data_IF_187122756484
#
_entry.id   IF_187122756484
#
_cell.length_a   1.000
_cell.length_b   1.000
_cell.length_c   1.000
_cell.angle_alpha   90.00
_cell.angle_beta   90.00
_cell.angle_gamma   90.00
#
_symmetry.space_group_name_H-M   'P 1'
#
loop_
_entity.id
_entity.type
_entity.pdbx_description
1 polymer ?
#
# COMPACT_ATOMS: atom_id res chain seq x y z
N UNK A 1 38.04 -100.22 -43.50
CA UNK A 1 38.99 -100.52 -44.18
C UNK A 1 38.06 -99.21 -45.84
N UNK A 2 38.86 -97.87 -45.29
CA UNK A 2 38.08 -96.99 -46.62
C UNK A 2 38.41 -97.62 -47.87
N UNK A 3 37.28 -98.28 -48.85
CA UNK A 3 37.83 -98.45 -50.04
C UNK A 3 36.96 -97.54 -50.91
N UNK A 4 38.16 -97.75 -52.00
CA UNK A 4 37.78 -96.15 -53.06
C UNK A 4 36.46 -96.69 -53.65
N UNK A 5 35.94 -95.72 -53.53
CA UNK A 5 34.39 -95.06 -54.03
C UNK A 5 35.12 -94.02 -55.68
N UNK A 6 34.96 -94.35 -56.36
CA UNK A 6 35.23 -94.23 -57.39
C UNK A 6 34.23 -92.77 -57.93
N UNK A 7 34.34 -91.84 -57.90
CA UNK A 7 33.34 -90.70 -58.52
C UNK A 7 32.51 -91.08 -59.59
N UNK A 8 31.03 -90.98 -60.10
CA UNK A 8 30.25 -91.39 -61.11
C UNK A 8 30.12 -90.11 -62.24
N UNK A 9 29.89 -90.74 -63.34
CA UNK A 9 30.10 -89.56 -64.09
C UNK A 9 29.51 -88.48 -64.46
N UNK A 10 28.38 -88.20 -63.46
CA UNK A 10 27.47 -86.56 -63.41
C UNK A 10 28.24 -85.91 -62.35
N UNK A 11 28.96 -86.27 -61.39
CA UNK A 11 30.12 -85.63 -60.91
C UNK A 11 31.42 -84.71 -62.22
N UNK A 12 32.12 -86.18 -62.68
CA UNK A 12 32.52 -85.53 -63.75
C UNK A 12 32.08 -84.64 -64.30
N UNK A 13 31.14 -84.42 -65.15
CA UNK A 13 30.49 -83.37 -65.88
C UNK A 13 30.37 -82.16 -64.88
N UNK A 14 30.05 -82.17 -63.73
CA UNK A 14 29.50 -81.01 -62.75
C UNK A 14 31.31 -79.79 -62.76
N UNK A 15 32.03 -81.12 -62.40
CA UNK A 15 33.49 -80.36 -62.35
C UNK A 15 34.22 -79.91 -63.59
N UNK A 16 33.26 -80.79 -64.35
CA UNK A 16 34.22 -79.83 -65.82
C UNK A 16 33.35 -78.71 -66.16
N UNK A 17 32.12 -78.00 -66.17
CA UNK A 17 31.64 -76.83 -66.01
C UNK A 17 32.40 -76.01 -65.29
N UNK A 18 32.47 -76.03 -63.80
CA UNK A 18 33.05 -75.49 -63.03
C UNK A 18 34.44 -75.21 -63.33
N UNK A 19 35.44 -76.26 -64.42
CA UNK A 19 36.91 -76.13 -64.28
C UNK A 19 36.55 -75.04 -65.93
N UNK A 20 35.58 -75.36 -66.60
CA UNK A 20 35.33 -74.02 -67.96
C UNK A 20 35.60 -72.38 -67.34
N UNK A 21 34.18 -72.36 -66.36
CA UNK A 21 33.87 -70.69 -65.85
C UNK A 21 35.86 -70.45 -65.06
N UNK A 22 36.51 -71.15 -64.18
CA UNK A 22 37.25 -71.14 -63.58
C UNK A 22 38.41 -70.62 -64.75
N UNK A 23 38.55 -71.24 -65.71
CA UNK A 23 39.33 -70.55 -67.30
C UNK A 23 38.86 -69.45 -67.59
N UNK A 24 37.77 -69.06 -67.67
CA UNK A 24 37.31 -67.96 -68.04
C UNK A 24 37.28 -66.76 -67.26
N UNK A 25 37.72 -66.75 -65.72
CA UNK A 25 38.59 -66.00 -64.93
C UNK A 25 39.95 -65.62 -64.82
N UNK A 26 40.39 -66.56 -65.36
CA UNK A 26 42.09 -66.83 -64.89
C UNK A 26 42.33 -65.34 -66.35
N UNK A 27 41.85 -65.47 -67.70
CA UNK A 27 42.58 -65.09 -68.92
C UNK A 27 42.48 -63.28 -68.59
N UNK A 28 41.55 -62.93 -67.68
CA UNK A 28 41.22 -61.46 -67.71
C UNK A 28 41.98 -60.53 -66.49
N UNK A 29 42.60 -61.87 -65.48
CA UNK A 29 43.58 -61.10 -64.43
C UNK A 29 45.10 -60.75 -64.62
N UNK A 30 45.61 -61.78 -65.92
CA UNK A 30 47.29 -61.06 -66.14
C UNK A 30 46.98 -59.99 -67.17
N UNK A 31 46.42 -59.49 -67.77
CA UNK A 31 45.76 -57.94 -68.60
C UNK A 31 46.72 -57.02 -67.51
N UNK A 32 46.40 -56.95 -66.22
CA UNK A 32 46.48 -55.58 -65.49
C UNK A 32 47.89 -55.35 -64.41
N UNK A 33 48.82 -56.34 -64.59
CA UNK A 33 49.85 -56.52 -63.85
C UNK A 33 51.11 -56.86 -64.15
N UNK A 34 50.98 -56.92 -65.76
CA UNK A 34 52.48 -57.17 -66.34
C UNK A 34 52.66 -56.04 -67.23
N UNK A 35 53.33 -54.91 -67.13
CA UNK A 35 53.84 -53.42 -67.86
C UNK A 35 54.35 -53.70 -69.31
N UNK A 36 55.35 -54.74 -68.85
CA UNK A 36 55.97 -55.07 -70.58
C UNK A 36 55.02 -55.89 -71.53
N UNK A 37 54.04 -57.21 -71.04
CA UNK A 37 53.08 -57.22 -71.76
C UNK A 37 52.08 -56.75 -72.30
N UNK A 38 51.90 -55.59 -71.74
CA UNK A 38 51.05 -54.28 -72.01
C UNK A 38 51.45 -53.40 -73.01
N UNK A 39 52.95 -53.50 -73.02
CA UNK A 39 53.92 -52.25 -74.09
C UNK A 39 54.12 -52.97 -74.97
N UNK A 40 54.17 -54.28 -75.01
CA UNK A 40 54.41 -55.28 -76.25
C UNK A 40 53.26 -55.53 -77.48
N UNK A 41 52.09 -55.77 -76.12
CA UNK A 41 50.25 -55.89 -77.26
C UNK A 41 50.57 -54.46 -77.77
N UNK A 42 50.58 -52.93 -76.84
CA UNK A 42 50.75 -51.44 -77.56
C UNK A 42 51.45 -51.02 -78.89
N UNK A 43 52.62 -51.64 -78.83
CA UNK A 43 53.90 -51.41 -80.11
C UNK A 43 53.22 -52.24 -81.18
N UNK A 44 53.08 -53.40 -80.43
CA UNK A 44 52.35 -54.70 -82.35
C UNK A 44 51.12 -53.58 -82.83
N UNK A 45 49.57 -53.38 -81.81
CA UNK A 45 48.97 -52.57 -82.91
C UNK A 45 49.05 -51.17 -83.33
N UNK A 46 50.04 -50.67 -82.87
CA UNK A 46 50.47 -49.25 -83.29
C UNK A 46 51.33 -49.71 -84.88
N UNK A 47 52.25 -50.74 -84.83
CA UNK A 47 52.70 -51.02 -85.92
C UNK A 47 51.84 -51.85 -87.18
N UNK A 48 50.54 -52.48 -86.83
CA UNK A 48 49.83 -52.78 -87.83
C UNK A 48 48.78 -51.39 -88.02
N UNK A 49 48.55 -51.20 -86.71
CA UNK A 49 47.74 -49.93 -87.62
C UNK A 49 48.26 -49.02 -88.76
N UNK A 50 49.98 -48.47 -88.47
CA UNK A 50 50.56 -47.70 -88.99
C UNK A 50 50.55 -48.42 -90.72
N UNK A 51 50.75 -49.76 -90.60
CA UNK A 51 51.05 -50.50 -91.68
C UNK A 51 49.86 -50.62 -92.82
N UNK A 52 48.47 -50.60 -91.74
CA UNK A 52 47.19 -50.31 -92.76
C UNK A 52 47.28 -49.35 -93.16
N UNK A 53 47.55 -48.18 -92.74
CA UNK A 53 47.96 -47.12 -93.01
C UNK A 53 48.82 -46.44 -94.30
N UNK A 54 49.24 -47.22 -94.37
CA UNK A 54 50.50 -47.13 -95.55
C UNK A 54 51.67 -46.31 -95.26
N UNK A 55 51.82 -45.98 -93.96
CA UNK A 55 53.15 -45.12 -93.09
C UNK A 55 54.33 -46.62 -92.73
N UNK A 56 55.55 -45.94 -93.21
CA UNK A 56 56.28 -46.80 -92.75
C UNK A 56 56.79 -46.74 -91.28
N UNK A 57 55.97 -47.33 -90.23
CA UNK A 57 56.89 -46.80 -89.12
C UNK A 57 57.44 -48.06 -87.87
N UNK A 58 58.68 -47.82 -88.14
CA UNK A 58 59.51 -48.63 -87.19
C UNK A 58 59.71 -49.48 -86.25
N UNK A 59 59.93 -50.52 -85.85
CA UNK A 59 59.43 -51.50 -84.56
C UNK A 59 60.24 -50.69 -83.09
N UNK A 60 61.42 -49.96 -83.22
CA UNK A 60 61.84 -49.09 -82.68
C UNK A 60 61.27 -47.79 -82.36
N UNK A 61 60.47 -47.26 -82.81
CA UNK A 61 60.15 -45.81 -83.00
C UNK A 61 59.23 -46.29 -82.10
N UNK A 62 58.09 -47.16 -82.65
CA UNK A 62 56.69 -47.05 -81.87
C UNK A 62 57.14 -47.59 -80.46
N UNK A 63 57.82 -48.28 -80.43
CA UNK A 63 58.28 -48.77 -78.71
C UNK A 63 58.58 -47.51 -77.95
N UNK A 64 59.91 -46.26 -78.37
CA UNK A 64 60.01 -45.30 -77.75
C UNK A 64 59.02 -44.37 -77.81
N UNK A 65 57.39 -44.16 -78.23
CA UNK A 65 56.56 -43.44 -78.25
C UNK A 65 55.60 -44.36 -76.95
N UNK A 66 55.83 -45.54 -76.98
CA UNK A 66 54.59 -46.05 -75.81
C UNK A 66 55.15 -45.54 -74.40
N UNK A 67 56.49 -45.97 -74.41
CA UNK A 67 57.45 -45.97 -73.06
C UNK A 67 57.36 -43.93 -72.58
N UNK A 68 57.21 -42.79 -73.53
CA UNK A 68 56.97 -41.47 -73.27
C UNK A 68 55.18 -41.33 -72.91
N UNK A 69 54.40 -42.19 -73.41
CA UNK A 69 53.17 -42.37 -73.11
C UNK A 69 52.70 -42.78 -71.67
N UNK A 70 53.84 -43.48 -71.28
CA UNK A 70 53.50 -44.19 -69.77
C UNK A 70 54.49 -43.35 -68.63
N UNK A 71 55.17 -42.40 -68.75
CA UNK A 71 55.71 -42.03 -68.05
C UNK A 71 55.26 -40.45 -67.98
N UNK A 72 54.33 -39.93 -68.31
CA UNK A 72 53.52 -38.95 -67.76
C UNK A 72 52.61 -39.34 -66.86
N UNK A 73 52.44 -40.39 -66.75
CA UNK A 73 50.88 -40.52 -66.25
C UNK A 73 51.35 -40.75 -64.54
N UNK A 74 52.38 -40.35 -64.05
CA UNK A 74 52.35 -41.06 -62.37
C UNK A 74 53.24 -39.77 -61.73
N UNK A 75 52.95 -38.76 -61.78
CA UNK A 75 53.32 -37.39 -61.20
C UNK A 75 52.15 -37.12 -60.16
N UNK A 76 52.34 -36.80 -59.31
CA UNK A 76 51.38 -36.06 -57.66
C UNK A 76 51.83 -34.69 -57.19
N UNK A 77 50.70 -33.36 -57.68
CA UNK A 77 50.99 -32.44 -56.91
C UNK A 77 50.28 -31.86 -55.42
N UNK A 78 50.77 -31.66 -54.96
CA UNK A 78 49.56 -31.07 -53.54
C UNK A 78 49.12 -29.88 -54.01
N UNK A 79 48.09 -29.48 -54.05
CA UNK A 79 46.84 -28.59 -53.99
C UNK A 79 46.87 -27.03 -53.26
N UNK A 80 47.15 -26.08 -54.43
CA UNK A 80 47.73 -24.90 -53.55
C UNK A 80 46.32 -23.94 -52.99
N UNK A 81 46.49 -23.40 -51.64
CA UNK A 81 45.47 -22.91 -51.24
C UNK A 81 44.27 -21.87 -51.68
N UNK A 82 43.50 -22.38 -52.04
CA UNK A 82 42.36 -21.75 -52.55
C UNK A 82 41.20 -21.64 -51.40
N UNK A 83 39.85 -20.94 -52.64
CA UNK A 83 38.55 -20.37 -52.05
C UNK A 83 37.53 -21.75 -51.78
N UNK A 84 38.06 -22.78 -52.48
CA UNK A 84 37.31 -24.51 -52.48
C UNK A 84 37.96 -24.63 -50.84
N UNK A 85 39.15 -24.47 -50.55
CA UNK A 85 39.69 -24.56 -49.12
C UNK A 85 39.49 -24.32 -48.05
N UNK A 86 39.03 -22.68 -48.22
CA UNK A 86 38.62 -21.95 -47.43
C UNK A 86 37.04 -22.42 -47.18
N UNK A 87 36.10 -22.88 -48.02
CA UNK A 87 34.61 -23.47 -47.93
C UNK A 87 34.78 -24.75 -47.02
N UNK A 88 35.22 -25.59 -47.36
CA UNK A 88 36.08 -26.86 -47.01
C UNK A 88 36.24 -26.53 -45.15
N UNK A 89 36.70 -26.01 -44.88
CA UNK A 89 37.55 -25.16 -43.38
C UNK A 89 36.27 -24.59 -42.94
N UNK A 90 35.32 -23.57 -43.73
CA UNK A 90 33.91 -22.89 -43.03
C UNK A 90 33.01 -24.45 -43.15
N UNK A 91 32.99 -25.38 -43.48
CA UNK A 91 32.26 -26.49 -43.54
C UNK A 91 32.51 -27.54 -42.26
N UNK A 92 33.92 -27.91 -42.29
CA UNK A 92 34.38 -28.52 -41.35
C UNK A 92 34.16 -27.94 -39.65
N UNK A 93 34.65 -26.66 -39.47
CA UNK A 93 34.33 -25.63 -38.46
C UNK A 93 32.72 -25.59 -38.55
N UNK A 94 31.69 -25.48 -39.06
CA UNK A 94 30.59 -25.58 -39.05
C UNK A 94 30.32 -25.40 -37.54
N UNK A 95 30.22 -26.31 -36.60
CA UNK A 95 29.37 -26.40 -35.07
C UNK A 95 30.68 -25.24 -34.37
N UNK A 96 31.41 -25.03 -34.38
CA UNK A 96 32.47 -24.24 -33.60
C UNK A 96 32.36 -23.17 -34.00
N UNK A 97 32.17 -22.93 -35.54
CA UNK A 97 31.53 -21.19 -35.95
C UNK A 97 30.35 -20.58 -35.06
N UNK A 98 29.27 -21.99 -35.26
CA UNK A 98 27.75 -21.82 -34.60
C UNK A 98 27.92 -21.23 -33.49
N UNK A 99 28.84 -22.24 -32.31
CA UNK A 99 28.40 -22.24 -31.46
C UNK A 99 29.66 -20.97 -30.92
N UNK A 100 30.94 -20.19 -31.72
CA UNK A 100 31.36 -18.97 -30.57
C UNK A 100 30.46 -17.97 -31.41
N UNK A 101 29.92 -17.99 -32.70
CA UNK A 101 29.40 -16.44 -33.12
C UNK A 101 28.25 -16.42 -33.41
N UNK A 102 27.29 -17.43 -33.72
CA UNK A 102 26.14 -17.58 -34.29
C UNK A 102 24.97 -17.60 -33.22
N UNK A 103 25.24 -18.63 -31.89
CA UNK A 103 24.78 -18.57 -30.90
C UNK A 103 24.65 -17.51 -30.04
N UNK A 104 25.43 -16.53 -29.77
CA UNK A 104 25.15 -15.47 -29.11
C UNK A 104 24.81 -14.59 -29.73
N UNK A 105 25.17 -14.44 -31.29
CA UNK A 105 24.45 -13.71 -32.15
C UNK A 105 22.86 -13.66 -31.95
N UNK A 106 22.10 -14.88 -32.24
CA UNK A 106 21.18 -15.43 -32.03
C UNK A 106 19.96 -15.00 -30.57
N UNK A 107 21.19 -15.02 -29.80
CA UNK A 107 20.57 -15.21 -28.42
C UNK A 107 20.90 -13.41 -27.82
N UNK A 108 21.50 -12.77 -28.28
CA UNK A 108 21.31 -11.36 -28.47
C UNK A 108 20.18 -10.48 -29.20
N UNK A 109 19.51 -11.06 -30.29
CA UNK A 109 18.28 -10.88 -31.12
C UNK A 109 17.37 -10.93 -30.47
N UNK A 110 17.35 -12.39 -29.88
CA UNK A 110 16.26 -12.90 -28.84
C UNK A 110 16.04 -11.78 -27.70
N UNK A 111 16.71 -11.36 -27.04
CA UNK A 111 17.20 -10.51 -26.23
C UNK A 111 16.36 -8.69 -26.00
N UNK A 112 16.86 -8.83 -27.20
CA UNK A 112 16.59 -6.99 -27.62
C UNK A 112 14.54 -7.45 -28.24
N UNK A 113 14.37 -8.68 -28.84
CA UNK A 113 12.97 -8.54 -29.64
C UNK A 113 12.61 -9.00 -28.05
N UNK A 114 12.90 -9.90 -27.08
CA UNK A 114 12.05 -9.80 -25.94
C UNK A 114 12.17 -8.52 -25.22
N UNK A 115 12.97 -7.87 -24.70
CA UNK A 115 12.85 -5.94 -24.47
C UNK A 115 12.14 -5.61 -25.33
N UNK A 116 11.68 -5.18 -26.85
CA UNK A 116 11.11 -4.68 -27.27
C UNK A 116 9.74 -5.19 -26.83
N UNK A 117 8.93 -6.75 -26.97
CA UNK A 117 8.13 -7.01 -26.67
C UNK A 117 7.27 -6.77 -25.32
N UNK A 118 8.64 -6.69 -24.20
CA UNK A 118 7.85 -6.59 -22.97
C UNK A 118 8.26 -4.97 -22.67
N UNK A 119 9.22 -4.45 -22.92
CA UNK A 119 8.66 -2.97 -23.42
C UNK A 119 7.45 -2.33 -23.84
N UNK A 120 6.80 -2.83 -24.90
CA UNK A 120 5.55 -2.36 -25.58
C UNK A 120 4.49 -3.29 -24.66
N UNK A 121 4.78 -4.45 -24.16
CA UNK A 121 3.75 -4.65 -22.86
C UNK A 121 3.74 -3.90 -21.74
N UNK A 122 4.69 -3.58 -21.12
CA UNK A 122 4.92 -2.53 -19.98
C UNK A 122 4.31 -1.15 -20.86
N UNK A 123 4.70 -0.60 -21.58
CA UNK A 123 3.63 0.45 -22.17
C UNK A 123 2.38 0.32 -21.99
N UNK A 124 1.55 -0.69 -22.73
CA UNK A 124 0.37 -1.26 -22.75
C UNK A 124 -0.33 -1.27 -21.34
N UNK A 125 0.57 -1.79 -20.46
CA UNK A 125 -0.01 -2.34 -19.27
C UNK A 125 -0.22 -0.49 -18.05
N UNK A 126 0.65 0.06 -18.54
CA UNK A 126 0.97 1.44 -17.98
C UNK A 126 0.06 2.33 -18.07
N UNK A 127 -0.16 2.81 -19.40
CA UNK A 127 -1.41 2.95 -19.93
C UNK A 127 -2.97 2.84 -19.54
N UNK A 128 -3.16 1.26 -19.61
CA UNK A 128 -4.39 0.94 -19.35
C UNK A 128 -4.40 0.86 -17.67
N UNK A 129 -3.42 0.90 -17.00
CA UNK A 129 -3.36 1.74 -15.58
C UNK A 129 -3.58 2.71 -14.98
N UNK A 130 -3.15 4.11 -16.06
CA UNK A 130 -3.45 5.27 -15.76
C UNK A 130 -5.09 5.59 -16.33
N UNK A 131 -5.18 5.07 -17.55
CA UNK A 131 -6.75 5.23 -18.19
C UNK A 131 -7.92 4.58 -16.52
N UNK A 132 -7.86 3.43 -16.00
CA UNK A 132 -8.71 2.94 -15.27
C UNK A 132 -8.35 3.56 -13.64
N UNK A 133 -7.07 4.15 -13.30
CA UNK A 133 -6.78 4.94 -12.46
C UNK A 133 -7.49 6.44 -12.23
N UNK A 134 -8.04 6.75 -13.47
CA UNK A 134 -8.65 8.32 -13.46
C UNK A 134 -9.93 7.82 -13.83
N UNK A 135 -10.67 7.01 -14.40
CA UNK A 135 -11.73 6.40 -14.65
C UNK A 135 -12.18 6.28 -13.20
N UNK A 136 -11.89 5.69 -12.16
CA UNK A 136 -11.79 5.06 -10.79
C UNK A 136 -12.14 6.49 -9.68
N UNK A 137 -11.05 7.54 -9.93
CA UNK A 137 -11.20 8.78 -9.20
C UNK A 137 -12.20 9.93 -9.93
N UNK A 138 -12.60 9.70 -11.16
CA UNK A 138 -13.87 10.71 -11.70
C UNK A 138 -15.20 9.62 -11.37
N UNK A 139 -14.92 8.42 -10.97
CA UNK A 139 -16.34 7.58 -10.27
C UNK A 139 -16.37 7.93 -9.02
N UNK A 140 -15.33 7.65 -8.20
CA UNK A 140 -15.34 8.38 -7.02
C UNK A 140 -15.86 9.85 -6.44
N UNK A 141 -15.19 10.51 -7.24
CA UNK A 141 -15.80 11.95 -7.51
C UNK A 141 -17.04 12.02 -7.42
N UNK A 142 -17.86 11.43 -8.78
CA UNK A 142 -19.01 11.39 -9.12
C UNK A 142 -19.92 11.33 -7.84
N UNK A 143 -19.89 10.22 -7.34
CA UNK A 143 -20.36 9.44 -6.19
C UNK A 143 -20.35 10.83 -4.65
N UNK A 144 -18.79 11.26 -4.31
CA UNK A 144 -18.81 12.20 -3.34
C UNK A 144 -20.11 13.61 -3.55
N UNK A 145 -19.80 13.65 -5.46
CA UNK A 145 -21.01 14.88 -5.42
C UNK A 145 -22.20 14.80 -4.93
N UNK A 146 -22.83 13.41 -5.37
CA UNK A 146 -24.09 12.87 -5.17
C UNK A 146 -24.11 13.10 -3.92
N UNK A 147 -23.84 12.45 -2.85
CA UNK A 147 -23.31 12.16 -1.08
C UNK A 147 -23.34 13.58 -0.59
N UNK A 148 -22.65 14.73 -1.14
CA UNK A 148 -22.60 16.17 -0.56
C UNK A 148 -23.75 16.61 -0.95
N UNK A 149 -24.27 16.08 -2.12
CA UNK A 149 -25.92 16.63 -2.18
C UNK A 149 -27.11 16.81 -1.76
N UNK A 150 -27.00 15.56 -1.03
CA UNK A 150 -27.81 14.49 -0.55
C UNK A 150 -27.84 15.44 0.75
N UNK A 151 -26.20 15.43 1.62
CA UNK A 151 -26.30 16.11 2.82
C UNK A 151 -26.59 17.73 2.54
N UNK A 152 -26.20 18.47 1.75
CA UNK A 152 -27.07 19.64 1.59
C UNK A 152 -28.25 19.80 1.89
N UNK A 153 -29.23 18.81 1.55
CA UNK A 153 -30.71 19.27 1.43
C UNK A 153 -30.98 19.32 2.98
N UNK A 154 -30.76 18.20 3.85
CA UNK A 154 -30.79 18.45 5.31
C UNK A 154 -31.24 20.02 5.75
N UNK A 155 -29.75 20.54 5.78
CA UNK A 155 -29.62 21.91 5.83
C UNK A 155 -30.64 23.10 5.39
N UNK A 156 -31.30 23.27 4.22
CA UNK A 156 -32.46 23.40 3.20
C UNK A 156 -33.55 23.27 4.12
N UNK A 157 -33.89 22.12 5.08
CA UNK A 157 -34.81 22.02 5.50
C UNK A 157 -35.34 21.97 6.83
N UNK A 158 -34.64 23.21 7.56
CA UNK A 158 -34.06 23.70 8.87
C UNK A 158 -35.01 25.30 7.95
N UNK A 159 -36.20 24.93 9.23
CA UNK A 159 -37.24 26.21 8.91
C UNK A 159 -37.34 26.91 10.15
N UNK A 160 -36.26 27.50 10.49
CA UNK A 160 -36.45 28.98 11.70
C UNK A 160 -35.75 29.66 11.47
N UNK A 161 -35.81 31.24 11.81
CA UNK A 161 -35.74 32.65 12.01
C UNK A 161 -34.31 32.74 12.73
N UNK A 162 -33.23 32.03 12.96
CA UNK A 162 -32.10 32.16 13.92
C UNK A 162 -31.31 32.31 12.96
N UNK A 163 -30.07 32.67 13.53
CA UNK A 163 -28.83 33.30 13.26
C UNK A 163 -28.14 31.52 12.70
N UNK A 164 -28.25 30.84 13.28
CA UNK A 164 -27.88 29.48 12.69
C UNK A 164 -28.68 28.96 11.44
N UNK A 165 -29.70 29.08 11.50
CA UNK A 165 -30.27 28.73 10.55
C UNK A 165 -29.94 29.40 8.86
N UNK A 166 -30.25 31.04 9.41
CA UNK A 166 -29.39 31.59 8.01
C UNK A 166 -27.81 31.21 7.51
N UNK A 167 -27.32 31.17 8.45
CA UNK A 167 -26.01 30.50 8.08
C UNK A 167 -26.21 28.86 7.32
N UNK A 168 -26.19 28.36 8.02
CA UNK A 168 -26.60 26.84 6.98
C UNK A 168 -27.40 26.86 6.08
N UNK A 169 -28.45 27.88 5.43
CA UNK A 169 -29.01 28.03 4.88
C UNK A 169 -28.16 28.79 3.74
N UNK A 170 -26.88 29.65 4.06
CA UNK A 170 -26.04 30.03 3.19
C UNK A 170 -24.88 29.28 3.03
N UNK A 171 -24.56 28.55 3.60
CA UNK A 171 -23.94 27.04 3.29
C UNK A 171 -24.22 26.33 2.12
N UNK A 172 -25.89 25.98 2.31
CA UNK A 172 -26.62 25.19 1.43
C UNK A 172 -26.58 25.77 -0.03
N UNK A 173 -26.73 26.97 -0.21
CA UNK A 173 -26.88 27.60 -1.37
C UNK A 173 -25.51 27.85 -1.97
N UNK A 174 -24.57 28.25 -1.32
CA UNK A 174 -23.03 28.35 -1.96
C UNK A 174 -22.77 27.21 -2.49
N UNK A 175 -22.93 26.21 -1.53
CA UNK A 175 -22.32 24.92 -1.87
C UNK A 175 -23.03 23.89 -3.21
N UNK A 176 -24.62 24.64 -3.23
CA UNK A 176 -25.10 23.95 -4.49
C UNK A 176 -24.58 24.58 -5.59
N UNK A 177 -24.77 25.72 -5.43
CA UNK A 177 -24.16 26.76 -6.60
C UNK A 177 -22.65 26.03 -7.25
N UNK A 178 -21.28 25.84 -5.95
CA UNK A 178 -20.59 25.42 -6.38
C UNK A 178 -20.37 23.73 -6.75
N UNK A 179 -21.42 23.08 -6.85
CA UNK A 179 -21.75 21.50 -7.16
C UNK A 179 -22.05 21.56 -8.19
N UNK A 180 -23.03 22.88 -8.72
CA UNK A 180 -23.39 22.97 -9.59
C UNK A 180 -22.49 23.43 -11.25
N UNK A 181 -20.88 23.89 -10.81
CA UNK A 181 -20.54 24.04 -11.52
C UNK A 181 -19.75 22.81 -12.43
N UNK A 182 -19.91 21.71 -11.07
CA UNK A 182 -18.85 20.49 -11.44
C UNK A 182 -19.76 19.78 -12.47
N UNK A 183 -21.40 19.76 -12.76
CA UNK A 183 -22.12 19.23 -13.29
C UNK A 183 -21.39 18.74 -15.43
N UNK A 184 -21.20 20.18 -15.52
CA UNK A 184 -20.78 20.13 -16.76
C UNK A 184 -19.31 18.90 -16.81
N UNK A 185 -18.99 18.74 -15.86
CA UNK A 185 -17.69 17.89 -16.04
C UNK A 185 -18.25 16.42 -16.16
N UNK A 186 -19.04 16.10 -14.70
CA UNK A 186 -19.19 14.97 -15.16
C UNK A 186 -20.31 14.49 -15.89
N UNK A 187 -21.33 15.39 -16.26
CA UNK A 187 -21.99 15.19 -17.78
C UNK A 187 -21.35 14.84 -18.96
N UNK A 188 -19.69 15.33 -19.28
CA UNK A 188 -19.39 14.82 -20.06
C UNK A 188 -18.14 13.95 -20.17
N UNK A 189 -18.01 13.26 -18.48
CA UNK A 189 -17.05 12.29 -18.53
C UNK A 189 -17.61 10.82 -17.49
N UNK A 190 -19.19 10.92 -17.62
CA UNK A 190 -20.06 10.04 -17.10
C UNK A 190 -21.27 10.15 -17.55
N UNK A 191 -21.52 8.43 -17.57
CA UNK A 191 -23.15 8.35 -18.07
C UNK A 191 -24.01 8.59 -16.90
N UNK A 192 -25.38 8.06 -16.81
CA UNK A 192 -26.41 8.23 -15.99
C UNK A 192 -26.31 7.89 -14.84
N UNK A 193 -25.53 6.72 -15.04
CA UNK A 193 -25.18 5.76 -13.58
C UNK A 193 -23.91 6.52 -12.48
N UNK A 194 -23.27 7.55 -13.08
CA UNK A 194 -22.11 7.84 -12.52
C UNK A 194 -20.78 7.08 -13.08
N UNK A 195 -20.78 6.14 -13.98
CA UNK A 195 -20.40 5.50 -14.40
C UNK A 195 -19.05 5.78 -15.64
N UNK A 196 -17.63 6.23 -15.86
CA UNK A 196 -16.73 6.77 -16.40
C UNK A 196 -16.14 5.90 -17.82
N UNK A 197 -16.46 5.03 -17.73
CA UNK A 197 -16.40 3.61 -18.55
C UNK A 197 -16.33 4.08 -19.92
N UNK A 198 -15.94 3.75 -20.60
CA UNK A 198 -15.73 4.32 -22.35
C UNK A 198 -15.57 5.72 -22.46
N UNK A 199 -15.56 6.98 -21.62
CA UNK A 199 -15.68 8.01 -21.64
C UNK A 199 -14.23 8.50 -21.32
N UNK A 200 -13.71 7.83 -20.75
CA UNK A 200 -11.76 8.19 -19.94
C UNK A 200 -11.56 7.23 -21.20
N UNK A 201 -10.57 8.03 -21.57
CA UNK A 201 -9.95 7.04 -22.92
C UNK A 201 -8.54 7.62 -22.74
N UNK A 202 -7.61 6.46 -23.24
CA UNK A 202 -6.36 6.55 -23.56
C UNK A 202 -5.81 7.93 -24.18
N UNK A 203 -6.56 9.01 -24.93
CA UNK A 203 -6.25 9.93 -25.85
C UNK A 203 -6.76 11.26 -25.16
N UNK A 204 -7.98 10.70 -23.99
CA UNK A 204 -8.46 12.10 -23.11
C UNK A 204 -7.94 12.09 -21.44
N UNK A 205 -7.24 10.71 -21.16
CA UNK A 205 -7.03 10.40 -19.43
C UNK A 205 -5.98 11.68 -19.10
N UNK A 206 -5.13 11.89 -19.53
CA UNK A 206 -4.32 13.46 -19.30
C UNK A 206 -4.67 14.59 -18.42
N UNK A 207 -5.79 15.03 -19.81
CA UNK A 207 -6.62 16.32 -19.85
C UNK A 207 -8.10 16.10 -18.50
N UNK A 208 -8.38 14.81 -18.95
CA UNK A 208 -9.47 14.61 -17.74
C UNK A 208 -8.62 14.55 -16.39
N UNK A 209 -7.64 14.04 -15.85
CA UNK A 209 -7.19 14.16 -14.64
C UNK A 209 -6.68 15.70 -14.29
N UNK A 210 -6.61 16.38 -15.56
CA UNK A 210 -6.51 17.56 -15.09
C UNK A 210 -7.26 18.50 -14.63
N UNK A 211 -8.06 18.51 -15.76
CA UNK A 211 -9.84 19.00 -15.19
C UNK A 211 -9.97 18.12 -13.17
N UNK A 212 -10.09 17.30 -13.21
CA UNK A 212 -10.24 16.88 -12.59
C UNK A 212 -9.65 17.09 -10.90
N UNK A 213 -8.66 17.78 -10.90
CA UNK A 213 -8.20 18.62 -9.76
C UNK A 213 -9.06 19.69 -9.19
N UNK A 214 -9.42 20.39 -10.18
CA UNK A 214 -10.43 21.59 -10.26
C UNK A 214 -11.28 20.93 -9.45
N UNK A 215 -12.08 19.77 -9.67
CA UNK A 215 -13.13 19.16 -9.26
C UNK A 215 -13.38 19.12 -7.74
N UNK A 216 -12.19 18.19 -7.85
CA UNK A 216 -11.27 17.77 -5.92
C UNK A 216 -11.43 18.76 -5.33
N UNK A 217 -11.12 20.17 -5.72
CA UNK A 217 -10.97 21.56 -5.12
C UNK A 217 -12.17 21.66 -4.75
N UNK A 218 -12.49 21.51 -5.36
CA UNK A 218 -14.43 22.16 -5.65
C UNK A 218 -14.48 21.34 -4.29
N UNK A 219 -15.04 20.25 -4.78
CA UNK A 219 -15.79 19.19 -3.55
C UNK A 219 -15.22 19.25 -2.43
N UNK A 220 -13.79 19.51 -2.22
CA UNK A 220 -13.45 19.50 -1.16
C UNK A 220 -13.71 20.73 0.00
N UNK A 221 -14.03 21.81 -1.34
CA UNK A 221 -14.17 23.21 -0.28
C UNK A 221 -15.62 22.87 0.25
N UNK A 222 -16.58 22.34 -0.70
CA UNK A 222 -17.97 22.18 -0.21
C UNK A 222 -17.87 21.15 0.70
N UNK A 223 -17.16 20.27 1.06
CA UNK A 223 -17.17 19.34 1.63
C UNK A 223 -16.90 19.75 3.24
N UNK A 224 -16.10 21.20 3.16
CA UNK A 224 -15.47 21.76 4.51
C UNK A 224 -16.61 22.50 4.73
N UNK A 225 -17.36 23.09 4.01
CA UNK A 225 -18.33 23.90 4.49
C UNK A 225 -19.45 23.24 5.33
N UNK A 226 -19.67 21.99 4.60
CA UNK A 226 -21.22 20.89 4.88
C UNK A 226 -20.27 20.86 6.23
N UNK A 227 -18.86 20.06 6.83
CA UNK A 227 -18.29 19.98 7.86
C UNK A 227 -18.86 20.82 8.58
N UNK A 228 -18.76 22.20 8.65
CA UNK A 228 -18.86 23.45 9.55
C UNK A 228 -20.12 23.17 9.97
N UNK A 229 -21.29 23.30 8.39
CA UNK A 229 -22.79 23.43 9.00
C UNK A 229 -23.19 21.80 10.01
N UNK A 230 -22.23 20.85 9.68
CA UNK A 230 -22.42 19.95 10.78
C UNK A 230 -21.71 20.43 12.12
N UNK A 231 -20.89 21.09 12.44
CA UNK A 231 -20.79 21.33 13.42
C UNK A 231 -21.27 22.14 14.42
N UNK A 232 -22.15 23.17 13.74
CA UNK A 232 -22.93 24.35 14.10
C UNK A 232 -24.11 23.86 14.98
N UNK A 233 -24.62 22.19 14.11
CA UNK A 233 -25.42 21.38 14.57
C UNK A 233 -25.24 21.03 15.59
N UNK A 234 -24.16 20.12 15.72
CA UNK A 234 -23.66 19.77 16.78
C UNK A 234 -23.70 20.76 18.39
N UNK A 235 -23.04 21.54 18.08
CA UNK A 235 -22.88 22.83 19.79
C UNK A 235 -24.22 23.13 19.65
N UNK A 236 -25.23 22.81 18.64
CA UNK A 236 -26.75 23.78 19.57
C UNK A 236 -27.27 22.35 19.99
N UNK A 237 -27.18 20.70 19.79
CA UNK A 237 -27.93 20.18 20.43
C UNK A 237 -26.51 19.78 21.77
N UNK A 238 -25.47 20.21 21.49
CA UNK A 238 -24.49 20.32 22.70
C UNK A 238 -24.98 21.55 23.82
N UNK A 239 -25.32 22.35 23.51
CA UNK A 239 -26.05 23.97 24.29
C UNK A 239 -27.66 23.46 24.59
N UNK A 240 -28.20 22.33 23.64
CA UNK A 240 -29.88 22.08 24.36
C UNK A 240 -29.54 21.22 25.50
N UNK A 241 -28.83 20.37 25.36
CA UNK A 241 -27.85 18.96 26.39
C UNK A 241 -27.44 19.71 27.44
N UNK A 242 -26.54 20.76 27.63
CA UNK A 242 -26.02 21.28 28.83
C UNK A 242 -27.02 22.48 29.58
N UNK A 243 -28.13 23.03 28.77
CA UNK A 243 -29.22 23.67 29.43
C UNK A 243 -30.11 22.80 30.37
N UNK A 244 -30.64 21.78 29.92
CA UNK A 244 -31.43 20.67 30.47
C UNK A 244 -30.90 20.21 31.55
N UNK A 245 -29.32 20.22 31.89
CA UNK A 245 -28.65 19.52 32.87
C UNK A 245 -28.24 20.83 33.52
N UNK A 246 -28.46 22.15 33.50
CA UNK A 246 -27.98 23.23 34.14
C UNK A 246 -29.30 23.55 35.20
N UNK A 247 -28.94 23.26 36.23
CA UNK A 247 -30.12 23.59 37.28
C UNK A 247 -29.39 24.74 38.12
N UNK A 248 -27.80 25.35 38.49
CA UNK A 248 -27.91 26.69 39.36
C UNK A 248 -27.05 27.56 37.86
N UNK A 249 -27.71 28.86 38.95
CA UNK A 249 -27.91 30.01 37.96
C UNK A 249 -26.29 30.71 36.90
N UNK A 250 -25.28 29.82 37.63
CA UNK A 250 -24.19 30.34 36.83
C UNK A 250 -23.88 29.42 36.34
N UNK A 251 -24.21 28.59 36.09
CA UNK A 251 -24.07 26.96 35.21
C UNK A 251 -24.91 27.67 33.78
N UNK A 252 -26.45 27.89 34.11
CA UNK A 252 -27.08 28.64 33.20
C UNK A 252 -26.46 29.64 32.32
N UNK A 253 -26.12 30.72 32.41
CA UNK A 253 -24.93 31.21 32.42
C UNK A 253 -23.63 30.81 31.57
N UNK A 254 -23.34 30.17 31.88
CA UNK A 254 -21.72 30.05 31.33
C UNK A 254 -22.24 29.15 30.20
N UNK A 255 -23.21 28.23 30.17
CA UNK A 255 -23.72 27.45 28.88
C UNK A 255 -24.46 28.41 28.09
N UNK A 256 -25.18 29.61 28.52
CA UNK A 256 -25.62 30.73 27.34
C UNK A 256 -24.62 31.26 26.89
N UNK A 257 -23.52 31.47 27.38
CA UNK A 257 -22.24 32.32 27.34
C UNK A 257 -21.49 32.17 25.76
N UNK A 258 -21.25 30.65 26.21
CA UNK A 258 -20.70 29.42 25.06
C UNK A 258 -21.18 29.55 23.78
N UNK A 259 -22.70 29.46 23.73
CA UNK A 259 -23.45 29.18 22.68
C UNK A 259 -24.05 30.80 22.16
N UNK A 260 -23.45 31.77 22.89
CA UNK A 260 -23.70 33.05 22.18
C UNK A 260 -22.51 33.59 21.33
N UNK A 261 -21.34 32.56 22.11
CA UNK A 261 -19.75 32.92 21.40
C UNK A 261 -19.96 31.84 20.15
N UNK A 262 -20.63 31.05 20.20
CA UNK A 262 -20.42 30.52 18.76
C UNK A 262 -21.59 31.12 17.70
N UNK A 263 -22.21 31.32 18.44
CA UNK A 263 -22.81 32.39 17.23
C UNK A 263 -22.36 33.57 16.26
N UNK A 264 -21.35 33.86 17.08
CA UNK A 264 -20.40 35.20 16.68
C UNK A 264 -19.48 34.53 15.81
N UNK A 265 -18.76 33.15 15.66
CA UNK A 265 -18.05 32.40 15.45
C UNK A 265 -18.34 31.26 14.49
N UNK A 266 -18.93 31.37 13.46
CA UNK A 266 -20.01 30.45 13.00
C UNK A 266 -19.17 29.97 11.48
N UNK A 267 -18.38 31.37 11.42
CA UNK A 267 -17.28 31.58 9.95
C UNK A 267 -15.96 30.79 10.44
N UNK A 268 -15.40 30.54 12.05
CA UNK A 268 -14.51 30.38 12.27
C UNK A 268 -14.31 28.75 13.09
N UNK A 269 -14.02 27.62 12.26
CA UNK A 269 -14.06 26.31 12.42
C UNK A 269 -13.09 25.79 13.60
N UNK A 270 -11.99 26.34 13.68
CA UNK A 270 -11.15 26.04 15.02
C UNK A 270 -11.78 26.49 15.98
N UNK A 271 -12.51 27.42 16.18
CA UNK A 271 -13.16 28.40 17.66
C UNK A 271 -14.43 27.79 18.14
N UNK A 272 -15.00 27.33 16.59
CA UNK A 272 -16.08 26.88 16.65
C UNK A 272 -15.90 25.07 17.68
N UNK A 273 -15.16 24.67 17.50
CA UNK A 273 -15.03 22.76 17.92
C UNK A 273 -14.12 23.36 19.70
N UNK A 274 -13.58 24.51 19.88
CA UNK A 274 -13.18 24.78 20.85
C UNK A 274 -14.11 25.36 21.99
N UNK A 275 -15.62 25.66 21.52
CA UNK A 275 -16.65 26.01 22.01
C UNK A 275 -17.72 24.85 22.32
N UNK A 276 -17.44 23.78 21.19
CA UNK A 276 -18.21 22.61 21.11
C UNK A 276 -17.60 21.84 22.16
N UNK A 277 -16.46 21.68 22.54
CA UNK A 277 -15.53 21.05 23.40
C UNK A 277 -15.58 21.52 24.80
N UNK A 278 -16.22 22.73 25.42
CA UNK A 278 -16.18 23.58 26.30
C UNK A 278 -17.57 23.20 26.61
N UNK A 279 -19.01 22.85 25.57
CA UNK A 279 -19.98 22.22 26.27
C UNK A 279 -20.01 21.02 26.54
N UNK A 280 -19.32 19.86 26.16
CA UNK A 280 -19.36 19.02 26.39
C UNK A 280 -18.58 18.44 27.95
N UNK A 281 -17.37 19.54 27.94
CA UNK A 281 -17.01 19.59 29.54
C UNK A 281 -17.76 20.14 30.27
N UNK A 282 -18.13 21.21 30.06
CA UNK A 282 -19.27 21.80 31.22
C UNK A 282 -20.47 21.12 31.23
N UNK A 283 -20.95 20.04 30.68
CA UNK A 283 -21.85 19.04 30.95
C UNK A 283 -21.35 17.73 31.79
N UNK A 284 -20.04 17.56 31.34
CA UNK A 284 -19.65 16.50 32.13
C UNK A 284 -19.12 16.96 33.73
N UNK A 285 -18.65 18.49 34.12
CA UNK A 285 -18.78 18.80 35.07
C UNK A 285 -20.00 18.90 35.50
N UNK A 286 -21.45 19.33 34.97
CA UNK A 286 -22.92 19.31 35.74
C UNK A 286 -22.92 17.83 35.48
N UNK A 287 -22.87 16.73 35.16
CA UNK A 287 -23.40 15.39 35.37
C UNK A 287 -22.65 14.77 36.42
N UNK A 288 -21.33 15.48 36.70
CA UNK A 288 -20.46 14.75 38.09
C UNK A 288 -21.37 15.38 39.52
N UNK A 289 -21.54 13.89 40.20
CA UNK A 289 -22.74 14.11 41.52
C UNK A 289 -21.45 13.22 42.62
N UNK A 290 -21.08 14.37 43.75
CA UNK A 290 -20.54 13.45 44.87
C UNK A 290 -21.07 14.87 46.32
N UNK A 291 -20.95 14.06 47.36
CA UNK A 291 -20.88 14.84 48.63
C UNK A 291 -19.28 14.39 49.48
N UNK A 292 -18.70 16.11 49.60
CA UNK A 292 -17.43 15.81 50.34
C UNK A 292 -17.90 15.71 51.66
N UNK A 293 -17.11 14.66 52.04
CA UNK A 293 -17.49 13.67 53.35
C UNK A 293 -16.00 13.89 54.48
N UNK A 294 -16.52 13.98 55.79
CA UNK A 294 -15.12 14.49 56.88
C UNK A 294 -14.91 12.62 56.83
N UNK A 295 -13.60 11.99 57.05
CA UNK A 295 -12.79 11.25 56.64
C UNK A 295 -13.27 10.00 58.03
N UNK A 296 -13.46 9.00 58.30
CA UNK A 296 -13.88 8.40 59.54
C UNK A 296 -13.55 6.79 59.36
N UNK A 297 -12.62 6.69 58.79
CA UNK A 297 -12.19 5.32 59.07
C UNK A 297 -10.94 5.03 60.43
N UNK A 298 -11.06 3.73 60.29
CA UNK A 298 -9.62 3.71 61.25
C UNK A 298 -8.35 3.87 60.72
N UNK A 299 -7.34 4.16 61.97
CA UNK A 299 -5.99 4.50 61.27
C UNK A 299 -5.63 6.18 60.25
N UNK A 300 -6.49 7.46 60.39
CA UNK A 300 -6.77 8.11 59.59
C UNK A 300 -7.37 9.18 60.10
N UNK A 301 -6.51 10.76 60.27
CA UNK A 301 -7.09 11.24 60.72
C UNK A 301 -8.28 12.06 60.33
N UNK A 302 -9.31 12.20 61.35
CA UNK A 302 -10.52 13.18 61.00
C UNK A 302 -9.99 14.81 60.89
N UNK A 303 -9.18 14.91 61.87
CA UNK A 303 -9.48 16.63 61.98
C UNK A 303 -7.35 16.63 62.37
N UNK A 304 -7.01 18.23 61.67
CA UNK A 304 -5.77 17.98 62.11
C UNK A 304 -6.04 19.55 62.49
N UNK A 305 -4.69 20.07 63.12
CA UNK A 305 -4.76 21.21 63.67
C UNK A 305 -2.97 21.93 63.47
N UNK A 306 -2.67 22.84 63.27
CA UNK A 306 -1.49 23.48 62.87
C UNK A 306 -0.98 24.59 61.84
N UNK A 307 0.58 24.65 61.84
CA UNK A 307 0.72 25.88 61.10
C UNK A 307 1.23 25.56 59.54
N UNK A 308 0.07 24.75 59.13
CA UNK A 308 0.41 24.49 57.82
C UNK A 308 -0.07 25.45 56.64
N UNK A 309 -0.51 26.70 57.05
CA UNK A 309 -0.92 28.03 56.00
C UNK A 309 0.15 29.44 56.16
N UNK A 310 -0.13 30.35 55.66
CA UNK A 310 0.99 30.92 55.43
C UNK A 310 0.50 32.28 56.10
N UNK A 311 -0.25 31.96 57.35
CA UNK A 311 -0.58 32.95 58.69
C UNK A 311 0.33 33.06 59.80
N UNK A 312 0.12 33.23 60.41
CA UNK A 312 0.80 33.66 62.45
C UNK A 312 -0.39 33.49 62.92
N UNK A 313 -0.56 31.91 63.30
CA UNK A 313 -1.68 30.85 64.10
C UNK A 313 -1.59 29.87 63.52
N UNK A 314 -2.31 29.17 64.99
CA UNK A 314 -2.73 27.29 64.55
C UNK A 314 -4.00 27.78 63.41
N UNK A 315 -4.19 26.85 62.67
CA UNK A 315 -4.92 26.45 61.39
C UNK A 315 -5.35 25.15 62.37
N UNK A 316 -6.88 25.29 61.71
CA UNK A 316 -7.51 23.99 61.86
C UNK A 316 -8.38 23.25 60.20
N UNK A 317 -8.23 22.38 60.06
CA UNK A 317 -8.74 21.41 59.23
C UNK A 317 -9.47 20.17 59.34
N UNK A 318 -10.08 20.10 58.81
CA UNK A 318 -11.35 18.31 58.40
C UNK A 318 -10.81 17.79 57.19
N UNK A 319 -10.47 16.25 57.49
CA UNK A 319 -9.81 16.17 56.84
C UNK A 319 -11.05 14.84 55.92
N UNK A 320 -11.09 15.10 54.50
CA UNK A 320 -11.88 15.19 54.02
C UNK A 320 -11.94 13.99 52.52
N UNK A 321 -13.01 13.65 52.17
CA UNK A 321 -12.72 12.86 50.76
C UNK A 321 -14.13 12.94 50.00
N UNK A 322 -14.27 13.15 48.95
CA UNK A 322 -15.59 13.05 47.89
C UNK A 322 -15.86 11.85 47.57
N UNK A 323 -17.36 11.28 47.33
CA UNK A 323 -17.91 9.97 47.64
C UNK A 323 -19.20 10.16 46.86
N UNK A 324 -18.90 9.41 46.03
CA UNK A 324 -20.58 9.44 44.49
C UNK A 324 -21.60 8.55 45.23
N UNK A 325 -22.75 8.60 45.17
CA UNK A 325 -24.43 8.51 45.89
C UNK A 325 -23.89 6.41 46.09
N UNK A 326 -23.33 6.08 45.35
CA UNK A 326 -22.80 4.41 45.86
C UNK A 326 -21.50 4.43 47.13
N UNK A 327 -21.41 5.32 47.71
CA UNK A 327 -20.77 5.96 49.13
C UNK A 327 -19.05 5.31 48.64
N UNK A 328 -18.88 5.30 47.04
CA UNK A 328 -17.30 5.29 46.94
C UNK A 328 -16.66 6.59 46.61
N UNK A 329 -15.67 6.41 47.28
CA UNK A 329 -14.34 7.83 46.87
C UNK A 329 -14.27 7.89 45.36
N UNK A 330 -14.21 9.15 44.70
CA UNK A 330 -14.16 10.05 43.87
C UNK A 330 -12.77 10.77 43.67
N UNK A 331 -12.09 10.70 42.70
CA UNK A 331 -10.92 12.02 42.89
C UNK A 331 -12.20 13.51 42.45
N UNK A 332 -11.19 14.26 43.10
CA UNK A 332 -11.61 15.24 43.21
C UNK A 332 -10.22 15.93 42.80
N UNK A 333 -10.93 17.28 41.62
CA UNK A 333 -9.78 18.49 41.42
C UNK A 333 -10.29 19.70 41.91
N UNK A 334 -8.96 19.86 42.45
CA UNK A 334 -8.96 21.32 42.96
C UNK A 334 -7.63 22.19 42.27
N UNK A 335 -7.54 23.60 41.59
CA UNK A 335 -6.99 24.05 41.48
C UNK A 335 -6.04 24.35 43.15
N UNK A 336 -4.53 24.36 42.09
CA UNK A 336 -3.52 24.37 43.01
C UNK A 336 -2.98 25.85 43.11
N UNK A 337 -3.31 26.96 44.24
CA UNK A 337 -2.77 28.53 44.52
C UNK A 337 -1.73 28.66 43.88
N UNK A 338 -0.51 27.93 43.91
CA UNK A 338 0.57 28.54 43.62
C UNK A 338 0.60 28.54 42.54
N UNK A 339 0.49 27.83 41.17
CA UNK A 339 0.72 27.87 39.82
C UNK A 339 -0.35 27.45 39.15
N UNK A 340 -2.06 27.38 39.43
CA UNK A 340 -3.04 27.39 39.09
C UNK A 340 -3.55 25.95 37.94
N UNK A 341 -2.40 25.03 38.33
CA UNK A 341 -2.34 24.08 37.70
C UNK A 341 -3.58 23.08 38.29
N UNK A 342 -4.40 22.39 38.05
CA UNK A 342 -5.67 21.14 38.43
C UNK A 342 -4.74 20.02 39.02
N UNK A 343 -4.90 19.61 39.97
CA UNK A 343 -4.70 19.02 41.05
C UNK A 343 -5.72 17.86 41.04
N UNK A 344 -5.24 16.47 41.29
CA UNK A 344 -6.36 15.51 41.20
C UNK A 344 -6.18 14.77 42.93
N UNK A 345 -7.03 14.94 43.83
CA UNK A 345 -7.16 14.72 45.09
C UNK A 345 -7.90 13.85 45.59
N UNK A 346 -7.76 12.27 46.27
CA UNK A 346 -8.79 11.41 47.00
C UNK A 346 -9.13 11.39 47.83
N UNK A 347 -7.81 12.23 49.22
CA UNK A 347 -8.29 12.90 50.50
C UNK A 347 -7.39 13.80 50.68
N UNK A 348 -8.08 15.13 51.40
CA UNK A 348 -7.51 16.63 51.31
C UNK A 348 -7.93 16.99 52.56
N UNK A 349 -7.11 18.01 53.03
CA UNK A 349 -7.71 18.87 54.71
C UNK A 349 -8.40 20.29 53.60
N UNK A 350 -9.53 20.18 54.56
CA UNK A 350 -10.59 21.52 54.06
C UNK A 350 -9.93 22.18 55.63
N UNK A 351 -9.94 23.97 55.25
CA UNK A 351 -9.63 24.55 56.90
C UNK A 351 -10.94 24.94 57.20
N UNK A 352 -10.66 24.95 58.47
CA UNK A 352 -12.38 24.96 59.09
C UNK A 352 -12.31 26.42 60.50
N UNK A 353 -12.96 27.07 60.48
CA UNK A 353 -12.77 27.47 61.78
C UNK A 353 -12.66 26.79 63.57
N UNK A 354 -11.86 27.01 63.79
CA UNK A 354 -11.77 26.92 65.68
C UNK A 354 -12.75 26.49 66.30
N UNK A 355 -14.20 26.98 65.88
CA UNK A 355 -15.58 26.23 66.93
C UNK A 355 -16.11 25.46 66.18
N UNK A 356 -15.47 25.38 64.63
CA UNK A 356 -16.39 23.79 63.98
C UNK A 356 -15.19 22.42 64.10
N UNK A 357 -13.78 23.01 64.12
CA UNK A 357 -13.38 22.01 64.53
C UNK A 357 -13.09 21.73 66.23
N UNK A 358 -13.80 22.22 66.90
CA UNK A 358 -13.80 21.99 68.45
C UNK A 358 -14.97 21.27 68.38
N UNK A 359 -16.06 21.43 67.89
CA UNK A 359 -17.44 20.61 67.89
C UNK A 359 -17.37 19.65 67.35
N UNK A 360 -16.70 18.90 66.15
CA UNK A 360 -16.36 18.05 65.71
C UNK A 360 -15.96 16.91 66.55
N UNK A 361 -14.92 17.59 67.21
CA UNK A 361 -13.60 16.93 67.72
C UNK A 361 -14.43 16.47 69.03
N UNK A 362 -15.30 17.24 69.66
CA UNK A 362 -16.26 16.94 71.18
C UNK A 362 -17.26 16.17 70.39
N UNK A 363 -18.14 16.11 69.38
CA UNK A 363 -18.67 14.89 68.57
C UNK A 363 -17.96 13.43 68.96
N UNK A 364 -17.00 13.39 68.02
CA UNK A 364 -16.10 12.32 67.76
C UNK A 364 -15.81 11.81 69.27
N UNK A 365 -15.29 12.59 69.99
CA UNK A 365 -15.12 11.89 71.55
C UNK A 365 -15.89 11.75 72.52
N UNK A 366 -16.96 11.68 72.00
CA UNK A 366 -18.48 10.92 72.91
C UNK A 366 -19.11 9.54 72.43
N UNK A 367 -18.48 9.28 71.21
CA UNK A 367 -18.86 8.02 70.37
C UNK A 367 -17.93 7.45 69.46
N UNK A 368 -17.01 8.21 69.28
CA UNK A 368 -16.27 8.18 68.20
C UNK A 368 -15.97 7.84 66.30
N UNK A 369 -17.66 8.86 66.45
CA UNK A 369 -18.10 8.89 65.32
C UNK A 369 -18.41 10.73 64.86
N UNK A 370 -18.21 11.32 64.33
CA UNK A 370 -19.07 12.51 63.53
C UNK A 370 -20.12 12.77 63.20
N UNK A 371 -21.14 12.83 63.75
CA UNK A 371 -22.33 12.71 62.78
C UNK A 371 -22.87 13.76 61.81
N UNK A 372 -22.40 14.86 62.22
CA UNK A 372 -22.43 16.02 60.91
C UNK A 372 -20.83 15.56 59.98
N UNK A 373 -21.02 14.71 59.02
CA UNK A 373 -19.89 14.57 58.41
C UNK A 373 -19.85 14.73 57.14
N UNK A 374 -20.91 16.02 56.83
CA UNK A 374 -21.35 16.10 55.35
C UNK A 374 -20.51 17.15 55.15
N UNK A 375 -19.38 17.79 54.77
CA UNK A 375 -18.60 19.09 54.57
C UNK A 375 -19.32 19.60 53.39
N UNK A 376 -19.24 18.94 52.24
CA UNK A 376 -20.06 20.00 51.07
C UNK A 376 -20.66 19.30 50.29
N UNK A 377 -21.48 19.51 49.06
CA UNK A 377 -22.37 18.70 48.19
C UNK A 377 -22.49 19.68 47.18
N UNK A 378 -21.99 18.55 45.72
CA UNK A 378 -21.71 18.88 44.53
C UNK A 378 -23.29 18.12 43.91
N UNK A 379 -24.24 18.36 43.85
CA UNK A 379 -25.28 17.95 43.35
C UNK A 379 -25.59 17.77 41.69
N UNK A 380 -26.24 17.33 40.80
CA UNK A 380 -26.38 17.27 39.15
C UNK A 380 -26.97 18.56 38.97
N UNK A 381 -26.06 18.83 38.01
CA UNK A 381 -26.53 20.63 37.06
C UNK A 381 -25.85 21.44 38.06
N UNK A 382 -25.27 21.58 39.10
CA UNK A 382 -24.09 22.27 39.53
C UNK A 382 -22.15 22.69 38.94
N UNK A 383 -21.94 23.66 38.77
CA UNK A 383 -20.64 23.43 38.45
C UNK A 383 -19.44 23.45 39.32
N UNK A 384 -20.12 23.69 40.62
CA UNK A 384 -19.18 23.83 42.06
C UNK A 384 -19.86 22.98 43.15
N UNK A 385 -19.22 22.39 44.05
CA UNK A 385 -19.86 22.05 45.33
C UNK A 385 -20.49 23.18 46.26
N UNK A 386 -21.26 22.90 47.23
CA UNK A 386 -21.53 23.97 48.06
C UNK A 386 -21.29 23.67 49.48
N UNK A 387 -20.52 24.27 50.50
CA UNK A 387 -19.65 24.20 51.87
C UNK A 387 -21.43 24.49 52.44
N UNK A 388 -22.00 23.20 53.18
CA UNK A 388 -23.28 22.50 54.23
C UNK A 388 -23.01 22.62 55.50
N UNK A 389 -21.23 22.11 55.98
CA UNK A 389 -20.94 22.48 57.44
C UNK A 389 -21.40 23.88 57.84
N UNK A 390 -22.09 24.13 58.73
CA UNK A 390 -21.94 25.74 59.38
C UNK A 390 -21.32 25.62 60.97
N UNK A 391 -21.32 26.95 60.81
CA UNK A 391 -20.70 27.25 62.85
C UNK A 391 -22.05 27.31 64.00
N UNK A 392 -21.18 27.25 64.88
CA UNK A 392 -22.47 26.91 66.06
C UNK A 392 -23.64 27.56 65.93
N UNK A 393 -23.75 28.98 65.47
CA UNK A 393 -24.64 29.59 65.33
C UNK A 393 -25.54 29.13 64.14
N UNK A 394 -25.12 28.22 62.76
CA UNK A 394 -26.02 27.84 62.19
C UNK A 394 -25.54 28.76 60.91
N UNK A 395 -24.76 29.74 60.84
CA UNK A 395 -24.20 30.60 60.03
C UNK A 395 -23.56 29.74 58.93
N UNK A 396 -23.10 29.81 57.81
CA UNK A 396 -22.39 29.16 56.36
C UNK A 396 -20.97 29.35 56.82
N UNK A 397 -20.15 28.58 56.92
CA UNK A 397 -18.58 28.73 56.75
C UNK A 397 -18.18 29.25 55.18
N UNK A 398 -17.92 29.62 54.74
CA UNK A 398 -16.50 30.09 53.60
C UNK A 398 -15.68 29.41 53.28
N UNK A 399 -15.14 28.78 52.00
CA UNK A 399 -14.27 27.96 51.92
C UNK A 399 -13.01 28.60 52.01
N UNK A 400 -12.21 27.69 52.71
CA UNK A 400 -10.94 28.33 53.44
C UNK A 400 -9.76 27.95 52.31
N UNK A 401 -8.59 27.32 53.13
CA UNK A 401 -7.27 26.59 52.50
C UNK A 401 -7.85 25.45 51.89
N UNK A 402 -6.91 25.02 51.29
CA UNK A 402 -7.28 23.25 51.01
C UNK A 402 -5.56 22.56 51.02
N UNK A 403 -5.61 21.96 51.88
CA UNK A 403 -4.05 21.20 51.33
C UNK A 403 -4.02 20.23 51.28
N UNK A 404 -2.93 19.43 50.38
CA UNK A 404 -3.13 18.23 49.83
C UNK A 404 -1.93 17.13 50.16
N UNK A 405 -1.23 18.24 51.96
CA UNK A 405 0.07 17.29 52.29
C UNK A 405 -0.51 18.08 54.07
N UNK A 406 0.18 17.18 55.13
CA UNK A 406 -0.29 17.35 56.26
C UNK A 406 0.73 16.73 57.07
#
# INVERSE_FOLDING_TARGET
>A
MLEDKKPGLATLLEVGDIASDVRRQREQVDFWLNIDIFKDDFVKRLLANASAAGETLTEEDARKSVDIYLERQYSFEQPKHGFSNRLANLYVNRGRIFDRYVKPALATVAVIGFLAVASAGAKKLYYAGSEARVESAVEENYQKREDLTIKLRDFSLLNNNSSESNELRNISVMSARELDETKSFFAKYCDSNGSADDKVTRENYKDVRRQLKGIETALGSVGGEIARGDLIIDIRKEYETALDIAVQGIAKREVKSLYSIAKNSFSDVPKLREIRDALVETQDIMKDEFTVRIVQREGEYSLIFGDYGRGTGTSFYAIVEAVNSRGRVVPYTAMNTGNGMPVTLNVWAEQIPESVYERLKEDKLDDGIIADNIFAVKPVGFLADSIVVSNHDSSRIERGVQLNNW
#
